data_IF_220582518590
#
_entry.id   IF_220582518590
#
_cell.length_a   1.000
_cell.length_b   1.000
_cell.length_c   1.000
_cell.angle_alpha   90.00
_cell.angle_beta   90.00
_cell.angle_gamma   90.00
#
_symmetry.space_group_name_H-M   'P 1'
#
loop_
_entity.id
_entity.type
_entity.pdbx_description
1 polymer ?
#
# COMPACT_ATOMS: atom_id res chain seq x y z
N UNK A 1 11.90 -11.43 -1.29
CA UNK A 1 10.01 -10.88 -1.35
C UNK A 1 10.42 -11.20 -2.86
N UNK A 2 8.77 -11.64 -3.62
CA UNK A 2 8.66 -11.77 -4.74
C UNK A 2 8.17 -9.95 -5.83
N UNK A 3 8.84 -9.89 -6.77
CA UNK A 3 8.96 -8.41 -7.64
C UNK A 3 7.95 -7.74 -7.14
N UNK A 4 6.25 -8.61 -7.49
CA UNK A 4 5.35 -7.92 -7.31
C UNK A 4 3.98 -8.07 -5.54
N UNK A 5 5.20 -8.30 -4.67
CA UNK A 5 4.53 -8.67 -3.33
C UNK A 5 5.17 -7.63 -2.49
N UNK A 6 4.14 -7.15 -1.61
CA UNK A 6 4.68 -5.97 -0.27
C UNK A 6 4.43 -6.63 1.09
N UNK A 7 4.98 -6.51 2.44
CA UNK A 7 4.88 -6.73 3.56
C UNK A 7 4.60 -5.62 4.05
N UNK A 8 2.89 -5.68 5.43
CA UNK A 8 2.93 -4.60 6.24
C UNK A 8 2.60 -5.31 7.73
N UNK A 9 2.91 -4.39 8.71
CA UNK A 9 2.59 -4.96 10.01
C UNK A 9 0.87 -4.50 10.13
N UNK A 10 0.29 -5.39 10.98
CA UNK A 10 -1.35 -4.93 11.81
C UNK A 10 -1.21 -5.18 13.06
N UNK A 11 -1.65 -3.76 13.77
CA UNK A 11 -1.50 -3.99 14.99
C UNK A 11 -3.15 -4.59 15.53
N UNK A 12 -2.87 -5.06 16.95
CA UNK A 12 -4.09 -5.91 17.24
C UNK A 12 -5.66 -5.27 17.24
N UNK A 13 -5.47 -4.06 17.61
CA UNK A 13 -6.39 -3.02 17.95
C UNK A 13 -7.19 -3.27 16.09
N UNK A 14 -6.31 -2.33 14.96
CA UNK A 14 -6.65 -2.47 13.38
C UNK A 14 -6.90 -4.23 13.06
N UNK A 15 -6.73 -5.55 13.59
CA UNK A 15 -7.16 -7.25 13.53
C UNK A 15 -7.99 -6.85 13.89
N UNK A 16 -8.75 -6.82 14.78
CA UNK A 16 -10.05 -7.01 15.78
C UNK A 16 -10.88 -6.31 15.16
N UNK A 17 -10.56 -4.86 14.65
CA UNK A 17 -11.96 -4.05 14.40
C UNK A 17 -12.22 -3.87 12.46
N UNK A 18 -11.50 -4.24 11.99
CA UNK A 18 -11.64 -4.86 10.58
C UNK A 18 -11.95 -5.99 10.24
N UNK A 19 -12.12 -6.31 8.88
CA UNK A 19 -12.35 -7.31 8.32
C UNK A 19 -10.98 -7.90 7.77
N UNK A 20 -9.59 -7.84 8.81
CA UNK A 20 -8.22 -8.31 8.22
C UNK A 20 -8.30 -9.55 9.42
N UNK A 21 -9.38 -9.83 10.40
CA UNK A 21 -9.00 -11.20 11.55
C UNK A 21 -9.50 -11.78 10.38
N UNK A 22 -10.41 -11.59 9.13
CA UNK A 22 -11.34 -13.35 8.53
C UNK A 22 -10.26 -13.43 6.89
N UNK A 23 -9.72 -12.13 7.04
CA UNK A 23 -8.76 -12.46 5.57
C UNK A 23 -7.85 -14.15 5.65
N UNK A 24 -7.92 -14.54 4.52
CA UNK A 24 -7.43 -15.58 4.00
C UNK A 24 -6.88 -15.53 3.17
N UNK A 25 -5.61 -16.57 3.05
CA UNK A 25 -4.40 -16.49 2.00
C UNK A 25 -5.18 -17.19 0.77
N UNK A 26 -4.90 -16.23 -0.84
CA UNK A 26 -6.41 -16.09 -2.15
C UNK A 26 -7.13 -14.80 -1.59
N UNK A 27 -7.60 -14.37 -0.79
CA UNK A 27 -8.52 -13.36 -0.49
C UNK A 27 -8.27 -12.17 -1.46
N UNK A 28 -8.93 -11.77 -2.15
CA UNK A 28 -8.90 -10.32 -2.67
C UNK A 28 -8.95 -9.23 -2.01
N UNK A 29 -8.15 -8.42 -2.24
CA UNK A 29 -8.15 -7.32 -1.33
C UNK A 29 -8.29 -6.00 -1.99
N UNK A 30 -9.07 -4.92 -1.70
CA UNK A 30 -8.73 -3.50 -2.19
C UNK A 30 -7.61 -2.49 -1.88
N UNK A 31 -6.95 -2.35 -3.47
CA UNK A 31 -5.43 -1.87 -2.75
C UNK A 31 -5.60 -0.38 -3.51
N UNK A 32 -5.71 0.92 -2.45
CA UNK A 32 -5.56 2.00 -2.92
C UNK A 32 -4.31 2.40 -2.86
N UNK A 33 -4.11 3.62 -3.02
CA UNK A 33 -2.62 4.55 -3.40
C UNK A 33 -3.32 5.62 -3.00
N UNK A 34 -2.00 5.94 -2.03
CA UNK A 34 -1.96 6.90 -1.16
C UNK A 34 -2.01 8.43 -2.45
N UNK A 35 -2.89 9.26 -2.31
CA UNK A 35 -3.37 10.64 -3.58
C UNK A 35 -2.25 11.10 -3.36
N UNK A 36 -1.61 11.54 -1.97
CA UNK A 36 -0.38 12.44 -1.73
C UNK A 36 0.56 11.93 -2.25
N UNK A 37 1.00 10.79 -2.63
CA UNK A 37 2.15 10.33 -3.21
C UNK A 37 1.91 10.64 -4.87
N UNK A 38 0.83 10.51 -5.48
CA UNK A 38 0.53 10.90 -6.86
C UNK A 38 0.92 12.57 -7.19
N UNK A 39 0.82 13.44 -5.94
CA UNK A 39 0.41 14.70 -5.87
C UNK A 39 2.39 15.19 -6.00
N UNK A 40 3.26 14.61 -5.33
CA UNK A 40 4.24 14.38 -5.06
C UNK A 40 4.88 14.10 -6.39
N UNK A 41 4.69 12.96 -6.77
CA UNK A 41 4.95 12.73 -8.28
C UNK A 41 5.25 13.70 -9.01
N UNK A 42 4.15 14.14 -9.24
CA UNK A 42 3.84 15.75 -10.10
C UNK A 42 4.49 16.85 -9.97
N UNK A 43 4.55 17.02 -8.84
CA UNK A 43 5.71 18.36 -8.10
C UNK A 43 7.12 17.76 -8.32
N UNK A 44 7.33 16.71 -8.23
CA UNK A 44 8.86 16.32 -8.61
C UNK A 44 9.44 16.18 -9.65
N UNK A 45 8.15 15.56 -10.19
CA UNK A 45 8.69 15.46 -12.03
C UNK A 45 9.40 15.95 -12.43
N UNK A 46 9.50 17.32 -12.93
CA UNK A 46 10.35 18.42 -13.07
C UNK A 46 11.72 18.49 -12.06
N UNK A 47 12.03 18.02 -11.50
CA UNK A 47 13.36 18.06 -10.42
C UNK A 47 13.95 16.78 -10.44
N UNK A 48 13.10 15.68 -11.23
CA UNK A 48 14.12 14.46 -10.97
C UNK A 48 14.71 14.08 -11.98
N UNK A 49 16.24 14.65 -12.39
CA UNK A 49 16.82 14.13 -12.97
C UNK A 49 16.60 13.22 -14.46
N UNK A 50 16.35 12.74 -14.98
CA UNK A 50 16.34 11.23 -15.77
C UNK A 50 17.37 11.03 -15.77
N UNK A 51 17.85 9.92 -15.18
CA UNK A 51 19.03 9.46 -15.71
C UNK A 51 19.09 8.60 -16.99
#
# INVERSE_FOLDING_TARGET
>A
MLPTSFVTWIIPFTKKHTNLDRAKPGDLMNLEFDILAKYLERMLSPFVVKK
#
